data_IF_816570357464
#
_entry.id   IF_816570357464
#
_cell.length_a   1.000
_cell.length_b   1.000
_cell.length_c   1.000
_cell.angle_alpha   90.00
_cell.angle_beta   90.00
_cell.angle_gamma   90.00
#
_symmetry.space_group_name_H-M   'P 1'
#
loop_
_entity.id
_entity.type
_entity.pdbx_description
1 polymer ?
#
# COMPACT_ATOMS: atom_id res chain seq x y z
N UNK A 1 -16.17 32.80 43.75
CA UNK A 1 -16.65 32.53 42.50
C UNK A 1 -15.42 31.98 41.38
N UNK A 2 -15.64 30.34 41.50
CA UNK A 2 -14.65 29.53 40.55
C UNK A 2 -15.37 29.21 39.01
N UNK A 3 -14.99 30.43 38.39
CA UNK A 3 -16.05 29.99 36.34
C UNK A 3 -14.96 28.82 36.27
N UNK A 4 -15.57 27.97 35.81
CA UNK A 4 -15.24 26.43 35.11
C UNK A 4 -15.48 27.36 33.72
N UNK A 5 -14.18 26.96 32.78
CA UNK A 5 -14.30 26.78 31.61
C UNK A 5 -14.39 25.67 30.71
N UNK A 6 -15.70 25.27 29.95
CA UNK A 6 -16.45 24.42 29.16
C UNK A 6 -15.33 24.52 27.90
N UNK A 7 -14.33 23.26 27.93
CA UNK A 7 -13.40 22.94 26.35
C UNK A 7 -14.72 22.72 25.69
N UNK A 8 -15.17 23.53 24.54
CA UNK A 8 -15.82 22.89 23.57
C UNK A 8 -14.84 22.18 22.74
N UNK A 9 -15.87 20.38 22.75
CA UNK A 9 -15.08 19.39 21.58
C UNK A 9 -15.40 19.96 20.46
N UNK A 10 -14.34 20.44 19.67
CA UNK A 10 -14.26 20.90 18.31
C UNK A 10 -14.65 19.23 17.48
N UNK A 11 -15.64 19.14 16.85
CA UNK A 11 -16.24 17.38 16.17
C UNK A 11 -14.57 17.49 15.18
N UNK A 12 -14.20 16.39 14.54
CA UNK A 12 -13.87 15.66 13.57
C UNK A 12 -13.50 16.97 12.53
N UNK A 13 -12.44 17.63 12.21
CA UNK A 13 -12.24 18.52 11.61
C UNK A 13 -12.04 17.80 10.03
N UNK A 14 -13.74 18.32 8.90
CA UNK A 14 -13.34 17.87 8.19
C UNK A 14 -12.41 18.60 6.85
N UNK A 15 -11.06 17.47 6.80
CA UNK A 15 -10.31 17.92 5.87
C UNK A 15 -10.78 17.73 4.45
N UNK A 16 -10.94 18.58 4.16
CA UNK A 16 -11.17 19.25 1.86
C UNK A 16 -10.04 19.45 1.63
N UNK A 17 -9.52 18.47 1.81
CA UNK A 17 -7.92 18.49 0.83
C UNK A 17 -7.97 19.11 -0.58
N UNK A 18 -9.32 18.66 -1.12
CA UNK A 18 -9.18 18.90 -2.59
C UNK A 18 -10.34 20.18 -2.91
N UNK A 19 -10.12 21.20 -3.58
CA UNK A 19 -11.43 21.18 -4.25
C UNK A 19 -12.39 20.86 -4.73
N UNK A 20 -13.26 21.66 -4.73
CA UNK A 20 -15.00 21.12 -5.21
C UNK A 20 -14.67 20.94 -6.82
N UNK A 21 -14.05 21.54 -7.19
CA UNK A 21 -13.48 21.28 -8.86
C UNK A 21 -12.66 20.07 -9.35
N UNK A 22 -11.66 19.89 -8.46
CA UNK A 22 -10.89 18.87 -8.16
C UNK A 22 -11.68 17.25 -7.68
N UNK A 23 -12.48 17.56 -6.78
CA UNK A 23 -13.43 16.14 -6.67
C UNK A 23 -14.38 16.08 -7.79
N UNK A 24 -15.00 16.95 -8.39
CA UNK A 24 -15.90 16.31 -9.58
C UNK A 24 -15.26 15.96 -11.04
N UNK A 25 -13.93 16.48 -11.05
CA UNK A 25 -13.63 15.80 -11.80
C UNK A 25 -12.51 14.28 -11.71
N UNK A 26 -11.91 13.99 -9.98
CA UNK A 26 -12.67 12.77 -9.64
C UNK A 26 -13.43 11.87 -9.86
N UNK A 27 -14.60 12.56 -9.39
CA UNK A 27 -15.81 11.38 -9.20
C UNK A 27 -16.53 11.35 -11.09
N UNK A 28 -15.88 12.24 -11.76
CA UNK A 28 -16.44 11.84 -13.40
C UNK A 28 -15.40 11.06 -13.48
N UNK A 29 -14.27 10.59 -13.21
CA UNK A 29 -13.35 9.65 -13.73
C UNK A 29 -13.53 8.64 -12.96
N UNK A 30 -13.96 8.57 -12.10
CA UNK A 30 -14.46 7.01 -11.28
C UNK A 30 -15.57 6.10 -12.23
N UNK A 31 -16.39 7.53 -12.75
CA UNK A 31 -18.18 6.94 -13.13
C UNK A 31 -17.59 6.79 -14.59
N UNK A 32 -16.68 7.21 -15.15
CA UNK A 32 -16.35 6.73 -16.70
C UNK A 32 -15.31 5.07 -16.57
N UNK A 33 -14.82 4.91 -15.36
CA UNK A 33 -14.18 3.71 -15.36
C UNK A 33 -15.21 2.25 -15.13
N UNK A 34 -15.81 3.26 -13.96
CA UNK A 34 -17.26 1.90 -13.73
C UNK A 34 -17.78 1.89 -15.27
N UNK A 35 -18.10 2.71 -16.22
CA UNK A 35 -19.14 2.60 -17.31
C UNK A 35 -18.09 1.51 -17.97
N UNK A 36 -17.06 2.08 -18.35
CA UNK A 36 -15.86 1.19 -19.06
C UNK A 36 -15.39 0.18 -18.63
N UNK A 37 -15.73 -0.20 -17.62
CA UNK A 37 -15.21 -1.73 -17.54
C UNK A 37 -16.48 -2.36 -17.09
N UNK A 38 -17.35 -1.93 -17.02
CA UNK A 38 -19.06 -2.78 -16.96
C UNK A 38 -18.56 -3.92 -15.60
N UNK A 39 -19.58 -5.07 -15.73
CA UNK A 39 -19.37 -6.07 -14.73
C UNK A 39 -17.95 -6.69 -14.21
N UNK A 40 -17.55 -6.73 -13.51
CA UNK A 40 -16.21 -7.53 -12.61
C UNK A 40 -16.67 -8.20 -11.83
N UNK A 41 -15.84 -9.07 -11.10
CA UNK A 41 -15.58 -10.36 -10.15
C UNK A 41 -15.40 -9.73 -8.42
N UNK A 42 -14.90 -8.52 -8.46
CA UNK A 42 -14.68 -7.92 -7.47
C UNK A 42 -15.74 -7.33 -6.53
N UNK A 43 -15.55 -7.37 -5.48
CA UNK A 43 -16.55 -7.54 -4.47
C UNK A 43 -16.57 -6.10 -3.84
N UNK A 44 -17.53 -5.08 -3.19
CA UNK A 44 -17.87 -3.94 -2.80
C UNK A 44 -16.55 -3.00 -2.17
N UNK A 45 -16.23 -4.23 -1.47
CA UNK A 45 -14.55 -3.41 -0.52
C UNK A 45 -13.40 -3.65 -1.89
N UNK A 46 -13.31 -4.60 -2.52
CA UNK A 46 -11.93 -4.33 -3.55
C UNK A 46 -12.33 -3.76 -4.71
N UNK A 47 -13.22 -3.40 -5.09
CA UNK A 47 -13.37 -2.62 -6.75
C UNK A 47 -12.97 -1.07 -6.19
N UNK A 48 -12.98 -0.95 -5.20
CA UNK A 48 -12.86 0.53 -4.73
C UNK A 48 -11.36 1.16 -5.05
N UNK A 49 -10.44 -0.38 -4.29
CA UNK A 49 -8.92 -0.39 -4.35
C UNK A 49 -8.78 -0.27 -6.22
N UNK A 50 -9.35 -1.51 -6.77
CA UNK A 50 -8.59 -1.79 -8.14
C UNK A 50 -9.45 -0.81 -8.83
N UNK A 51 -10.00 -0.16 -8.84
CA UNK A 51 -10.48 1.31 -9.62
C UNK A 51 -9.70 2.40 -9.39
N UNK A 52 -9.20 2.24 -8.42
CA UNK A 52 -8.16 3.78 -7.60
C UNK A 52 -6.88 3.38 -8.24
N UNK A 53 -6.30 2.25 -8.65
CA UNK A 53 -5.25 1.65 -9.13
C UNK A 53 -5.38 2.14 -11.15
N UNK A 54 -6.65 1.90 -11.52
CA UNK A 54 -7.15 1.96 -12.76
C UNK A 54 -6.95 3.61 -12.98
N UNK A 55 -7.46 4.16 -12.06
CA UNK A 55 -7.16 5.91 -12.29
C UNK A 55 -5.83 6.74 -12.05
N UNK A 56 -5.09 5.89 -11.39
CA UNK A 56 -3.91 6.24 -11.50
C UNK A 56 -3.02 6.07 -12.29
N UNK A 57 -3.18 4.82 -13.36
CA UNK A 57 -2.66 4.18 -14.50
C UNK A 57 -3.51 4.33 -15.59
N UNK A 58 -4.20 4.67 -15.30
CA UNK A 58 -5.33 5.08 -16.97
C UNK A 58 -5.23 3.52 -17.70
N UNK A 59 -5.34 2.19 -16.98
CA UNK A 59 -4.37 0.78 -16.92
C UNK A 59 -6.05 0.03 -16.96
N UNK A 60 -6.66 -0.46 -17.75
CA UNK A 60 -7.73 -1.49 -17.56
C UNK A 60 -7.16 -2.70 -17.58
N UNK A 61 -6.38 -3.28 -17.49
CA UNK A 61 -5.61 -4.79 -17.43
C UNK A 61 -5.42 -5.01 -15.84
N UNK A 62 -5.72 -3.81 -15.09
CA UNK A 62 -5.64 -4.17 -13.79
C UNK A 62 -6.89 -4.69 -13.02
N UNK A 63 -8.14 -4.88 -13.89
CA UNK A 63 -9.37 -5.18 -13.94
C UNK A 63 -9.37 -6.36 -14.66
N UNK A 64 -8.52 -6.47 -15.69
CA UNK A 64 -8.32 -7.71 -16.59
C UNK A 64 -7.25 -9.00 -16.82
N UNK A 65 -6.46 -8.70 -17.28
CA UNK A 65 -5.43 -9.53 -17.99
C UNK A 65 -4.44 -9.74 -16.47
N UNK A 66 -4.37 -8.01 -16.38
CA UNK A 66 -2.70 -8.14 -14.70
C UNK A 66 -3.74 -7.91 -14.19
N UNK A 67 -5.33 -8.43 -13.46
CA UNK A 67 -5.98 -8.59 -12.42
C UNK A 67 -5.31 -8.52 -10.89
N UNK A 68 -5.60 -7.61 -10.47
CA UNK A 68 -5.52 -7.32 -9.04
C UNK A 68 -6.13 -8.33 -8.00
N UNK A 69 -5.33 -8.94 -7.51
CA UNK A 69 -5.66 -10.63 -6.75
C UNK A 69 -5.67 -10.03 -5.10
N UNK A 70 -6.12 -10.73 -3.98
CA UNK A 70 -6.53 -10.19 -2.71
C UNK A 70 -6.56 -11.29 -1.90
N UNK A 71 -5.83 -12.10 -1.21
CA UNK A 71 -5.99 -12.35 -0.07
C UNK A 71 -7.50 -12.54 0.60
N UNK A 72 -7.93 -13.07 1.30
CA UNK A 72 -9.55 -12.46 2.06
C UNK A 72 -9.45 -11.95 3.05
N UNK A 73 -8.46 -11.94 3.86
CA UNK A 73 -8.21 -11.13 4.83
C UNK A 73 -7.42 -9.88 4.79
N UNK A 74 -7.17 -9.26 3.31
CA UNK A 74 -6.50 -8.39 2.93
C UNK A 74 -6.50 -6.88 3.83
N UNK A 75 -7.76 -6.85 2.78
CA UNK A 75 -8.63 -5.54 2.96
C UNK A 75 -8.65 -4.98 4.77
N UNK A 76 -9.41 -5.87 5.43
CA UNK A 76 -9.94 -6.41 6.66
C UNK A 76 -7.74 -6.25 7.97
N UNK A 77 -7.43 -6.52 7.29
CA UNK A 77 -6.11 -6.27 8.63
C UNK A 77 -5.39 -5.16 7.82
N UNK A 78 -5.29 -5.13 6.67
CA UNK A 78 -4.48 -3.67 5.97
C UNK A 78 -5.09 -2.33 6.65
N UNK A 79 -6.77 -2.13 6.72
CA UNK A 79 -7.91 -1.12 7.36
C UNK A 79 -7.18 -1.22 9.07
N UNK A 80 -7.15 -2.66 9.93
CA UNK A 80 -7.28 -2.55 11.06
C UNK A 80 -5.54 -2.09 11.63
N UNK A 81 -4.41 -2.46 10.79
CA UNK A 81 -3.71 -1.83 10.66
C UNK A 81 -2.96 -0.50 10.77
N UNK A 82 -3.61 0.09 9.64
CA UNK A 82 -3.75 1.84 9.67
C UNK A 82 -4.77 2.61 10.51
N UNK A 83 -5.40 1.87 10.94
CA UNK A 83 -6.12 2.33 11.79
C UNK A 83 -5.66 2.21 13.49
N UNK A 84 -4.73 1.54 13.51
CA UNK A 84 -3.94 1.24 14.79
C UNK A 84 -2.67 2.01 14.95
N UNK A 85 -2.51 2.75 13.62
CA UNK A 85 -1.27 3.29 13.31
C UNK A 85 0.53 3.07 13.37
N UNK A 86 -0.07 1.57 12.99
CA UNK A 86 1.32 0.72 12.83
C UNK A 86 1.97 1.44 11.58
N UNK A 87 3.11 0.84 11.65
CA UNK A 87 5.03 1.57 10.74
C UNK A 87 3.94 0.98 9.11
N UNK A 88 4.29 1.74 7.83
CA UNK A 88 4.19 1.84 6.94
C UNK A 88 5.11 1.24 6.00
N UNK A 89 6.01 0.33 5.57
CA UNK A 89 7.21 -0.13 5.03
C UNK A 89 7.21 -0.12 3.77
N UNK A 90 7.84 0.88 2.77
CA UNK A 90 8.19 1.03 1.72
C UNK A 90 10.02 0.68 1.05
N UNK A 91 9.78 -0.21 0.01
CA UNK A 91 10.79 -0.64 -0.65
C UNK A 91 11.53 0.74 -1.62
N UNK A 92 10.66 2.01 -1.84
CA UNK A 92 11.22 2.95 -2.57
C UNK A 92 10.70 4.41 -2.43
N UNK A 93 11.02 4.98 -2.57
CA UNK A 93 10.52 6.04 -2.44
C UNK A 93 9.69 6.88 -3.51
N UNK A 94 9.62 6.44 -4.53
CA UNK A 94 8.62 6.47 -5.42
C UNK A 94 6.81 6.07 -4.75
N UNK A 95 7.25 5.15 -3.82
CA UNK A 95 5.77 4.84 -2.92
C UNK A 95 5.50 6.02 -2.11
N UNK A 96 6.34 6.65 -1.62
CA UNK A 96 5.95 7.21 -0.42
C UNK A 96 5.79 9.04 -1.43
N UNK A 97 6.06 9.37 -2.33
CA UNK A 97 5.55 10.45 -3.46
C UNK A 97 4.27 10.30 -3.46
N UNK A 98 4.05 9.03 -4.04
CA UNK A 98 2.25 8.77 -4.02
C UNK A 98 1.38 8.67 -2.80
N UNK A 99 1.86 9.00 -1.85
CA UNK A 99 0.79 8.63 -0.88
C UNK A 99 0.17 9.52 -0.13
N UNK A 100 -1.66 10.25 -0.02
CA UNK A 100 -1.07 11.04 0.32
C UNK A 100 -1.01 11.11 1.92
N UNK A 101 0.15 12.61 1.83
CA UNK A 101 1.06 12.65 3.33
C UNK A 101 0.05 13.22 4.82
N UNK A 102 -1.25 12.95 4.32
CA UNK A 102 -1.92 13.59 5.50
C UNK A 102 -2.48 12.62 6.39
N UNK A 103 -3.31 11.37 5.42
CA UNK A 103 -3.61 10.04 6.06
C UNK A 103 -2.64 9.27 7.22
N UNK A 104 -1.10 8.93 6.64
CA UNK A 104 -0.43 8.77 7.91
C UNK A 104 -0.33 9.44 8.77
N UNK A 105 -0.49 10.64 9.01
CA UNK A 105 -0.59 11.88 10.20
C UNK A 105 -1.70 11.71 10.56
N UNK A 106 -3.17 11.61 10.13
CA UNK A 106 -4.39 11.52 11.02
C UNK A 106 -4.64 10.11 11.64
N UNK A 107 -3.76 9.19 11.30
CA UNK A 107 -3.88 8.13 11.98
C UNK A 107 -2.46 7.32 12.58
N UNK A 108 -1.80 8.42 13.13
CA UNK A 108 -0.39 8.14 13.84
C UNK A 108 0.62 7.28 12.88
N UNK A 109 0.34 6.77 11.83
CA UNK A 109 1.39 6.36 10.87
C UNK A 109 2.51 6.29 10.90
N UNK A 110 3.56 6.01 11.22
CA UNK A 110 5.21 6.07 10.60
C UNK A 110 5.39 5.06 9.27
N UNK A 111 6.32 6.58 8.42
CA UNK A 111 6.71 5.98 6.87
C UNK A 111 8.46 5.19 7.03
N UNK A 112 8.07 4.14 6.53
CA UNK A 112 10.10 3.80 6.62
C UNK A 112 10.17 3.55 5.05
N UNK A 113 11.40 3.98 4.77
CA UNK A 113 11.81 3.97 3.82
C UNK A 113 13.65 3.63 3.53
N UNK A 114 14.21 2.94 3.86
CA UNK A 114 15.63 2.65 4.08
C UNK A 114 16.96 2.72 3.19
N UNK A 115 16.15 2.66 1.40
CA UNK A 115 16.45 2.25 0.28
C UNK A 115 17.47 3.65 0.17
N UNK A 116 17.74 4.60 0.78
CA UNK A 116 18.19 5.88 0.37
C UNK A 116 19.70 6.09 1.79
N UNK A 117 19.44 5.23 2.58
CA UNK A 117 20.32 5.13 4.09
C UNK A 117 21.81 5.12 3.23
N UNK A 118 22.58 5.44 3.57
CA UNK A 118 24.01 5.99 3.46
C UNK A 118 24.69 4.89 3.46
N UNK A 119 24.25 3.87 4.54
CA UNK A 119 25.43 2.63 4.51
C UNK A 119 24.61 1.50 4.16
N UNK A 120 23.48 1.34 3.14
CA UNK A 120 22.74 0.02 2.64
C UNK A 120 23.64 -0.73 1.62
N UNK A 121 24.25 0.81 0.59
CA UNK A 121 25.28 -0.10 -0.09
C UNK A 121 26.32 -0.61 -0.34
N UNK A 122 27.35 -0.13 1.02
CA UNK A 122 27.99 -1.12 1.55
C UNK A 122 27.57 -2.63 2.18
N UNK A 123 26.77 -1.83 3.19
CA UNK A 123 26.12 -3.44 3.94
C UNK A 123 25.38 -4.69 2.82
N UNK A 124 24.79 -3.78 1.51
CA UNK A 124 24.53 -4.30 0.43
C UNK A 124 25.29 -5.58 0.07
N UNK A 125 26.64 -4.90 -0.43
CA UNK A 125 27.61 -5.43 -1.19
C UNK A 125 28.56 -6.57 -0.08
N UNK A 126 28.56 -6.31 1.23
CA UNK A 126 28.66 -7.19 2.32
C UNK A 126 27.97 -8.25 2.41
N UNK A 127 26.99 -8.60 1.98
CA UNK A 127 25.98 -9.79 1.81
C UNK A 127 25.30 -10.05 1.03
N UNK A 128 25.91 -9.59 0.13
CA UNK A 128 25.99 -10.17 -1.54
C UNK A 128 24.31 -10.02 -1.88
N UNK A 129 23.76 -9.03 -1.37
CA UNK A 129 22.57 -8.61 -1.65
C UNK A 129 22.40 -6.86 -2.45
N UNK A 130 20.97 -7.39 -3.11
CA UNK A 130 20.62 -5.92 -3.45
C UNK A 130 20.45 -4.66 -2.31
N UNK A 131 20.82 -3.58 -2.57
CA UNK A 131 19.97 -2.71 -1.62
C UNK A 131 18.76 -2.60 -1.25
N UNK A 132 17.75 -3.36 -2.19
CA UNK A 132 16.25 -3.12 -2.04
C UNK A 132 16.09 -4.34 -0.73
N UNK A 133 16.86 -5.56 -0.93
CA UNK A 133 16.80 -6.56 -0.35
C UNK A 133 17.56 -5.98 0.94
N UNK A 134 18.60 -5.71 1.23
CA UNK A 134 18.97 -5.21 2.43
C UNK A 134 18.05 -3.91 3.29
N UNK A 135 17.56 -3.02 2.38
CA UNK A 135 16.42 -2.19 2.59
C UNK A 135 15.27 -2.61 3.51
N UNK A 136 15.17 -4.12 2.93
CA UNK A 136 13.76 -5.10 4.14
C UNK A 136 14.25 -5.65 5.11
N UNK A 137 15.50 -6.13 4.92
CA UNK A 137 16.41 -6.57 6.27
C UNK A 137 16.21 -5.80 7.51
N UNK A 138 17.02 -4.23 7.14
CA UNK A 138 17.08 -3.29 8.22
C UNK A 138 15.30 -2.95 9.35
N UNK A 139 14.39 -3.27 8.37
CA UNK A 139 13.22 -2.46 8.36
C UNK A 139 12.59 -3.59 9.42
N UNK A 140 13.15 -4.94 9.55
CA UNK A 140 12.25 -6.34 9.78
C UNK A 140 11.46 -6.35 10.94
N UNK A 141 11.92 -5.63 12.19
CA UNK A 141 11.49 -5.35 13.34
C UNK A 141 10.19 -4.39 13.28
N UNK A 142 10.15 -3.74 12.39
CA UNK A 142 9.24 -2.73 12.06
C UNK A 142 8.06 -2.90 11.36
N UNK A 143 8.19 -4.01 10.00
CA UNK A 143 7.19 -4.84 9.82
C UNK A 143 5.85 -5.55 10.71
N UNK A 144 6.29 -6.43 11.64
CA UNK A 144 5.73 -6.64 12.61
C UNK A 144 4.05 -5.78 13.05
N UNK A 145 3.28 -6.33 12.66
CA UNK A 145 2.08 -5.66 12.52
C UNK A 145 1.49 -4.57 11.75
N UNK A 146 2.98 -4.45 11.03
CA UNK A 146 2.92 -3.32 9.72
C UNK A 146 2.03 -3.40 8.10
N UNK A 147 2.01 -2.55 7.72
CA UNK A 147 1.91 -2.33 6.27
C UNK A 147 3.41 -2.81 5.19
N UNK A 148 3.48 -3.83 4.66
CA UNK A 148 4.67 -3.38 3.74
C UNK A 148 4.33 -3.71 2.27
N UNK A 149 4.99 -2.36 1.92
CA UNK A 149 4.41 -1.97 0.07
C UNK A 149 5.36 -1.79 -0.68
N UNK A 150 5.62 -3.10 -1.60
CA UNK A 150 6.42 -3.25 -2.58
C UNK A 150 5.67 -2.80 -3.95
N UNK A 151 6.75 -1.42 -4.43
CA UNK A 151 5.89 -0.59 -5.58
C UNK A 151 7.14 -1.45 -6.60
N UNK A 152 8.47 -1.19 -6.24
CA UNK A 152 9.52 -1.46 -7.09
C UNK A 152 10.27 -2.38 -7.54
N UNK A 153 11.02 -3.21 -6.72
CA UNK A 153 11.90 -4.16 -6.59
C UNK A 153 11.60 -5.65 -6.23
N UNK A 154 11.47 -6.44 -7.20
CA UNK A 154 11.33 -8.00 -6.94
C UNK A 154 11.82 -8.71 -5.77
N UNK A 155 13.33 -8.40 -5.93
CA UNK A 155 14.09 -8.68 -4.89
C UNK A 155 13.82 -8.74 -3.58
N UNK A 156 12.97 -6.68 -3.52
CA UNK A 156 12.43 -6.70 -1.96
C UNK A 156 11.37 -7.70 -1.62
N UNK A 157 10.57 -7.73 -2.69
CA UNK A 157 8.97 -8.52 -2.07
C UNK A 157 9.37 -10.12 -1.95
N UNK A 158 10.99 -10.95 -2.57
CA UNK A 158 11.27 -12.46 -2.50
C UNK A 158 12.01 -12.23 -0.81
N UNK A 159 12.88 -11.11 -0.59
CA UNK A 159 13.11 -11.19 0.71
C UNK A 159 12.40 -10.73 1.91
N UNK A 160 11.37 -10.06 1.90
CA UNK A 160 10.37 -10.00 2.33
C UNK A 160 9.63 -11.42 2.37
N UNK A 161 9.03 -12.14 1.77
CA UNK A 161 8.80 -13.52 2.28
C UNK A 161 9.56 -14.55 2.37
N UNK A 162 10.59 -14.66 2.24
CA UNK A 162 11.43 -15.10 2.85
C UNK A 162 11.62 -14.57 4.47
N UNK A 163 11.74 -13.61 4.43
CA UNK A 163 11.51 -13.42 6.49
C UNK A 163 10.46 -13.82 7.33
N UNK A 164 9.33 -14.19 6.60
CA UNK A 164 8.06 -14.10 6.63
C UNK A 164 8.02 -15.84 7.13
N UNK A 165 8.69 -16.58 6.53
CA UNK A 165 8.81 -18.10 6.06
C UNK A 165 10.03 -18.46 7.26
N UNK A 166 10.82 -17.64 7.02
CA UNK A 166 11.89 -17.83 8.16
C UNK A 166 11.36 -17.40 10.04
N UNK A 167 9.90 -16.95 10.10
CA UNK A 167 8.98 -15.93 11.56
C UNK A 167 9.92 -15.16 12.30
N UNK A 168 11.26 -14.31 11.05
CA UNK A 168 11.80 -13.07 11.19
C UNK A 168 10.77 -12.09 11.51
N UNK A 169 9.63 -11.74 10.68
CA UNK A 169 8.78 -10.82 10.74
C UNK A 169 7.35 -11.53 10.64
N UNK A 170 6.13 -10.51 11.18
CA UNK A 170 4.63 -11.16 10.51
C UNK A 170 3.90 -9.77 10.13
N UNK A 171 4.03 -9.25 9.01
CA UNK A 171 3.19 -7.83 8.60
C UNK A 171 1.51 -8.73 8.54
N UNK A 172 0.88 -7.78 9.08
CA UNK A 172 -0.28 -7.05 9.21
C UNK A 172 -0.84 -7.38 7.89
N UNK A 173 -0.32 -6.54 6.38
CA UNK A 173 -0.54 -7.19 4.93
C UNK A 173 0.35 -6.51 4.71
N UNK A 174 0.50 -7.30 3.41
CA UNK A 174 1.94 -7.07 2.13
C UNK A 174 1.37 -6.83 0.91
N UNK A 175 1.44 -5.35 0.27
CA UNK A 175 1.41 -4.83 -0.94
C UNK A 175 2.30 -4.90 -1.59
N UNK A 176 2.03 -6.34 -2.69
CA UNK A 176 2.91 -6.64 -3.22
C UNK A 176 3.18 -6.23 -4.97
N UNK A 177 3.64 -5.11 -5.19
CA UNK A 177 3.07 -4.91 -6.86
C UNK A 177 4.09 -4.43 -7.60
N UNK A 178 5.56 -5.44 -7.32
CA UNK A 178 6.86 -4.22 -8.17
C UNK A 178 6.49 -4.50 -9.90
N UNK A 179 6.75 -3.54 -10.48
CA UNK A 179 6.96 -3.34 -11.95
C UNK A 179 8.09 -4.48 -12.25
N UNK A 180 8.32 -5.46 -13.54
CA UNK A 180 9.57 -5.38 -14.30
C UNK A 180 9.91 -6.79 -14.74
N UNK A 181 10.53 -7.16 -15.44
CA UNK A 181 11.07 -8.12 -16.70
C UNK A 181 11.49 -9.05 -16.01
N UNK A 182 12.11 -9.11 -14.55
CA UNK A 182 13.18 -10.44 -14.36
C UNK A 182 12.27 -10.47 -12.78
N UNK A 183 12.08 -12.01 -12.68
CA UNK A 183 11.08 -12.06 -11.71
C UNK A 183 10.40 -11.04 -10.82
N UNK A 184 9.60 -10.11 -11.85
CA UNK A 184 8.39 -9.48 -10.81
C UNK A 184 6.83 -10.47 -11.30
N UNK A 185 6.71 -10.95 -11.84
CA UNK A 185 5.38 -11.66 -12.50
C UNK A 185 5.97 -13.35 -11.61
N UNK A 186 6.88 -14.06 -11.18
CA UNK A 186 7.19 -14.20 -10.60
C UNK A 186 7.02 -14.49 -8.57
N UNK A 187 7.75 -13.29 -7.93
CA UNK A 187 7.36 -12.98 -6.93
C UNK A 187 6.09 -12.80 -6.52
N UNK A 188 5.71 -11.91 -7.72
CA UNK A 188 4.25 -11.91 -7.28
C UNK A 188 3.51 -12.93 -7.09
N UNK A 189 3.65 -14.05 -8.28
CA UNK A 189 2.45 -15.75 -8.39
C UNK A 189 3.26 -16.25 -7.06
N UNK A 190 4.73 -15.99 -6.13
CA UNK A 190 5.37 -16.78 -5.29
C UNK A 190 4.32 -16.45 -3.90
N UNK A 191 4.05 -15.02 -3.83
CA UNK A 191 3.22 -14.23 -2.71
C UNK A 191 1.95 -14.81 -2.17
N UNK A 192 1.16 -15.21 -3.64
CA UNK A 192 0.19 -15.83 -3.03
C UNK A 192 0.04 -17.22 -2.72
N UNK A 193 1.10 -18.07 -2.49
CA UNK A 193 1.47 -19.40 -1.64
C UNK A 193 1.85 -18.87 -0.56
N UNK A 194 2.11 -17.94 0.36
CA UNK A 194 2.27 -17.40 1.14
C UNK A 194 1.02 -17.23 2.38
N UNK A 195 1.72 -18.04 3.71
CA UNK A 195 0.65 -17.89 4.99
C UNK A 195 0.81 -15.98 5.54
N UNK A 196 0.47 -15.23 4.40
CA UNK A 196 0.07 -13.41 4.72
C UNK A 196 -1.18 -12.72 3.84
N UNK A 197 -1.59 -11.85 4.96
CA UNK A 197 -2.66 -11.17 3.93
C UNK A 197 -1.67 -10.35 2.81
N UNK A 198 -2.48 -10.06 1.91
CA UNK A 198 -1.75 -9.80 0.80
C UNK A 198 -2.79 -9.03 -0.24
N UNK A 199 -2.04 -8.09 -0.93
CA UNK A 199 -2.51 -7.37 -2.23
C UNK A 199 -1.70 -7.70 -3.05
N UNK A 200 -2.21 -8.17 -4.46
CA UNK A 200 -1.01 -8.19 -5.52
C UNK A 200 -1.63 -8.33 -6.77
N UNK A 201 -0.97 -8.58 -8.32
CA UNK A 201 -1.69 -8.65 -9.10
C UNK A 201 -0.65 -9.48 -9.94
N UNK A 202 -1.67 -10.04 -10.96
CA UNK A 202 -0.87 -10.75 -12.36
C UNK A 202 0.26 -10.04 -13.10
N UNK A 203 1.01 -10.79 -13.31
CA UNK A 203 1.88 -10.18 -14.52
C UNK A 203 3.11 -9.22 -14.17
N UNK A 204 3.39 -8.50 -15.43
CA UNK A 204 4.72 -7.69 -14.94
C UNK A 204 4.36 -6.23 -14.87
N UNK A 205 3.15 -5.90 -14.93
CA UNK A 205 2.57 -4.95 -14.46
C UNK A 205 2.90 -4.51 -13.06
N UNK A 206 2.67 -2.94 -12.54
CA UNK A 206 2.80 -2.67 -11.27
C UNK A 206 3.64 -1.30 -11.31
N UNK A 207 3.79 -1.04 -9.98
CA UNK A 207 4.99 -0.08 -9.58
C UNK A 207 4.72 1.01 -8.74
N UNK A 208 5.36 2.01 -8.13
CA UNK A 208 5.26 3.13 -7.35
C UNK A 208 3.62 3.15 -7.21
N UNK A 209 3.06 4.07 -8.79
CA UNK A 209 1.87 4.64 -8.57
C UNK A 209 0.86 3.80 -7.72
N UNK A 210 0.87 1.89 -8.14
CA UNK A 210 -0.16 1.22 -7.75
C UNK A 210 -0.41 1.07 -6.52
N UNK A 211 0.57 0.90 -6.07
CA UNK A 211 1.10 0.77 -4.60
C UNK A 211 0.95 1.48 -3.38
N UNK A 212 0.89 3.24 -4.41
CA UNK A 212 0.53 4.48 -3.54
C UNK A 212 -1.24 4.23 -3.44
N UNK A 213 -1.43 4.07 -4.60
CA UNK A 213 -2.94 3.88 -5.13
C UNK A 213 -3.12 2.69 -3.91
N UNK A 214 -3.14 1.86 -3.70
CA UNK A 214 -3.68 0.61 -2.91
C UNK A 214 -3.65 1.15 -1.42
N UNK A 215 -2.70 2.04 -1.14
CA UNK A 215 -2.76 2.51 0.61
C UNK A 215 -3.43 3.49 0.35
N UNK A 216 -3.72 4.34 -0.31
CA UNK A 216 -4.23 5.58 -0.42
C UNK A 216 -5.78 5.45 -0.46
N UNK A 217 -6.34 4.36 -1.11
CA UNK A 217 -7.73 3.54 -0.79
C UNK A 217 -7.99 2.73 0.05
N UNK A 218 -7.23 2.34 0.95
CA UNK A 218 -7.00 1.41 2.07
C UNK A 218 -7.61 2.87 3.12
N UNK A 219 -6.73 3.77 2.86
CA UNK A 219 -7.02 4.97 3.95
C UNK A 219 -8.65 5.71 3.67
N UNK A 220 -8.90 5.44 2.75
CA UNK A 220 -10.35 6.40 2.35
C UNK A 220 -11.14 5.29 2.49
N UNK A 221 -11.11 3.91 2.43
CA UNK A 221 -11.71 2.79 2.86
C UNK A 221 -12.30 3.06 4.50
N UNK A 222 -11.26 2.42 5.14
CA UNK A 222 -10.99 3.37 6.91
C UNK A 222 -11.89 4.21 6.66
N UNK A 223 -11.81 5.82 6.24
CA UNK A 223 -12.42 6.76 6.89
C UNK A 223 -14.19 6.97 6.63
N UNK A 224 -14.16 6.13 5.22
CA UNK A 224 -15.80 5.45 5.02
C UNK A 224 -16.56 4.66 5.99
N UNK A 225 -15.60 3.78 6.66
CA UNK A 225 -16.51 2.46 7.44
C UNK A 225 -15.53 2.81 9.11
N UNK A 226 -15.36 3.83 10.08
CA UNK A 226 -14.74 4.06 10.95
C UNK A 226 -14.79 3.11 11.80
#
# INVERSE_FOLDING_TARGET
MTRWLTSSLKGPRRWKLQTRKGQSIEDESMEIIDREIGSHPYSDMEWPIVRRIIHATADFDFAGKNKIVFHDDAITSGINALKNGCSIITDVNGVIGGLNKQNPKDFGNNIICNISDPGIAERAKQENKTRAQMSMRIAASDMNDGVVVIGNAPTALLEVMKMIQEKVTKPALVVGIPVGFVSAAESKGELQTIDVPFITNVGRKGGSSCAASIVNALFKLLRENP
#
